data_IF_564963492467
#
_entry.id   IF_564963492467
#
_cell.length_a   1.000
_cell.length_b   1.000
_cell.length_c   1.000
_cell.angle_alpha   90.00
_cell.angle_beta   90.00
_cell.angle_gamma   90.00
#
_symmetry.space_group_name_H-M   'P 1'
#
loop_
_entity.id
_entity.type
_entity.pdbx_description
1 polymer ?
#
# COMPACT_ATOMS: atom_id res chain seq x y z
N UNK A 1 -9.65 -23.82 6.30
CA UNK A 1 -9.64 -22.77 6.17
C UNK A 1 -8.24 -21.97 5.59
N UNK A 2 -7.96 -22.40 7.30
CA UNK A 2 -6.09 -21.99 6.97
C UNK A 2 -5.17 -22.14 5.88
N UNK A 3 -5.24 -23.91 5.29
CA UNK A 3 -4.43 -24.54 4.60
C UNK A 3 -4.44 -24.04 3.50
N UNK A 4 -5.52 -23.85 2.96
CA UNK A 4 -5.82 -22.89 1.11
C UNK A 4 -4.82 -21.60 1.51
N UNK A 5 -5.60 -20.64 2.43
CA UNK A 5 -4.70 -19.63 2.75
C UNK A 5 -3.27 -19.50 2.44
N UNK A 6 -2.63 -20.57 3.28
CA UNK A 6 -1.51 -20.58 3.48
C UNK A 6 -1.11 -20.72 1.76
N UNK A 7 -1.21 -21.84 1.62
CA UNK A 7 -0.83 -22.45 0.12
C UNK A 7 -0.44 -21.58 -1.15
N UNK A 8 -1.68 -20.57 -0.81
CA UNK A 8 -1.86 -19.56 -2.14
C UNK A 8 -1.46 -18.65 -2.39
N UNK A 9 -1.14 -18.19 -0.84
CA UNK A 9 -0.31 -16.91 -0.14
C UNK A 9 -1.13 -15.87 -0.23
N UNK A 10 -2.63 -16.14 0.72
CA UNK A 10 -3.40 -14.95 0.08
C UNK A 10 -3.45 -14.15 0.92
N UNK A 11 -3.16 -13.91 2.17
CA UNK A 11 -2.47 -12.72 2.98
C UNK A 11 -1.67 -11.83 2.31
N UNK A 12 -0.45 -12.42 1.58
CA UNK A 12 0.48 -11.09 1.45
C UNK A 12 -0.71 -10.54 0.04
N UNK A 13 -1.28 -11.75 -0.50
CA UNK A 13 -2.13 -11.03 -2.35
C UNK A 13 -3.45 -10.02 -1.59
N UNK A 14 -4.01 -10.26 -0.34
CA UNK A 14 -4.95 -9.26 0.41
C UNK A 14 -4.26 -8.09 0.60
N UNK A 15 -3.07 -8.35 0.94
CA UNK A 15 -2.38 -7.10 1.95
C UNK A 15 -1.94 -5.85 0.49
N UNK A 16 -1.35 -6.46 -0.59
CA UNK A 16 -1.30 -5.87 -2.22
C UNK A 16 -2.25 -5.45 -2.70
N UNK A 17 -3.45 -5.84 -2.32
CA UNK A 17 -4.76 -5.82 -2.94
C UNK A 17 -5.07 -4.47 -2.40
N UNK A 18 -5.12 -4.42 -0.67
CA UNK A 18 -5.33 -3.46 0.07
C UNK A 18 -4.51 -1.91 -0.44
N UNK A 19 -3.42 -2.47 -0.23
CA UNK A 19 -2.58 -1.24 -0.56
C UNK A 19 -2.56 -0.33 -1.99
N UNK A 20 -2.79 -1.37 -3.32
CA UNK A 20 -3.23 -0.88 -4.14
C UNK A 20 -4.29 -0.35 -4.62
N UNK A 21 -5.40 -0.54 -3.80
CA UNK A 21 -6.91 -0.01 -3.86
C UNK A 21 -6.70 1.73 -2.96
N UNK A 22 -5.99 1.90 -2.09
CA UNK A 22 -5.16 2.91 -1.24
C UNK A 22 -5.01 4.03 -2.37
N UNK A 23 -3.87 3.22 -3.22
CA UNK A 23 -3.12 4.30 -3.75
C UNK A 23 -4.00 4.85 -4.81
N UNK A 24 -4.77 3.82 -5.51
CA UNK A 24 -5.51 4.73 -6.51
C UNK A 24 -6.81 5.58 -6.12
N UNK A 25 -7.49 5.34 -4.77
CA UNK A 25 -8.42 6.32 -3.91
C UNK A 25 -7.42 7.79 -4.02
N UNK A 26 -6.35 7.74 -3.32
CA UNK A 26 -6.06 8.63 -2.75
C UNK A 26 -4.36 9.74 -3.65
N UNK A 27 -4.14 8.95 -4.72
CA UNK A 27 -3.05 9.04 -5.48
C UNK A 27 -3.18 8.99 -6.89
N UNK A 28 -4.14 8.68 -6.85
CA UNK A 28 -4.55 8.18 -8.48
C UNK A 28 -4.79 7.10 -9.03
N UNK A 29 -5.15 6.73 -10.22
CA UNK A 29 -5.11 5.18 -10.85
C UNK A 29 -4.54 4.72 -11.64
N UNK A 30 -3.67 6.02 -12.07
CA UNK A 30 -2.68 5.65 -13.56
C UNK A 30 -1.57 6.07 -13.08
N UNK A 31 -0.06 5.47 -13.92
CA UNK A 31 1.21 6.18 -14.02
C UNK A 31 1.29 6.94 -14.89
N UNK A 32 1.75 8.01 -14.82
CA UNK A 32 1.73 9.69 -16.07
C UNK A 32 3.43 9.08 -16.74
N UNK A 33 4.05 8.68 -16.54
CA UNK A 33 5.46 8.80 -16.97
C UNK A 33 5.69 7.56 -17.88
N UNK A 34 5.93 7.38 -19.16
CA UNK A 34 6.07 6.71 -20.41
C UNK A 34 7.18 5.69 -20.53
N UNK A 35 8.39 6.32 -19.48
CA UNK A 35 9.95 5.29 -19.52
C UNK A 35 9.68 4.33 -18.38
N UNK A 36 10.00 3.24 -18.14
CA UNK A 36 10.11 1.77 -17.22
C UNK A 36 10.34 2.55 -15.78
N UNK A 37 11.95 3.07 -15.52
CA UNK A 37 12.55 3.70 -15.06
C UNK A 37 11.94 5.02 -14.38
N UNK A 38 11.34 6.15 -14.96
CA UNK A 38 10.47 6.63 -14.80
C UNK A 38 8.69 6.24 -14.03
N UNK A 39 8.53 5.42 -14.58
CA UNK A 39 7.48 4.57 -13.68
C UNK A 39 7.68 3.91 -12.49
N UNK A 40 8.71 3.06 -11.86
CA UNK A 40 9.26 2.57 -10.84
C UNK A 40 9.85 4.16 -10.03
N UNK A 41 10.15 4.97 -10.37
CA UNK A 41 10.63 6.07 -9.49
C UNK A 41 8.64 6.77 -9.04
N UNK A 42 7.98 7.14 -9.82
CA UNK A 42 6.61 7.44 -9.55
C UNK A 42 5.89 6.43 -8.35
N UNK A 43 5.92 5.40 -8.94
CA UNK A 43 5.58 4.24 -8.14
C UNK A 43 6.21 4.49 -6.47
N UNK A 44 6.88 4.50 -6.57
CA UNK A 44 7.93 4.86 -5.11
C UNK A 44 7.78 5.96 -4.62
N UNK A 45 7.30 6.63 -4.97
CA UNK A 45 7.10 8.31 -4.71
C UNK A 45 5.79 7.94 -3.91
N UNK A 46 5.17 7.65 -4.97
CA UNK A 46 3.16 7.32 -4.47
C UNK A 46 3.03 6.49 -2.84
N UNK A 47 4.15 5.41 -2.80
CA UNK A 47 4.08 4.47 -1.89
C UNK A 47 4.94 5.60 -0.79
N UNK A 48 5.95 5.91 -0.64
CA UNK A 48 6.19 6.96 0.31
C UNK A 48 5.44 8.06 0.64
N UNK A 49 4.34 8.49 -0.12
CA UNK A 49 3.95 9.36 0.37
C UNK A 49 2.02 8.62 1.28
N UNK A 50 2.20 7.99 0.48
CA UNK A 50 0.93 6.68 1.40
C UNK A 50 1.41 6.51 2.49
N UNK A 51 2.64 5.74 3.11
CA UNK A 51 2.80 5.78 4.12
C UNK A 51 3.36 6.86 5.26
N UNK A 52 3.73 8.31 4.79
CA UNK A 52 3.49 9.17 5.37
C UNK A 52 2.29 9.77 6.03
N UNK A 53 1.16 9.78 5.01
CA UNK A 53 -0.20 9.73 5.49
C UNK A 53 -0.42 8.60 6.66
N UNK A 54 -0.43 7.80 6.06
CA UNK A 54 -0.75 6.73 7.18
C UNK A 54 -0.48 6.93 8.66
N UNK A 55 1.06 6.92 8.76
CA UNK A 55 2.18 7.55 9.88
C UNK A 55 0.84 8.73 10.57
N UNK A 56 0.68 9.75 9.73
CA UNK A 56 0.01 11.04 10.62
C UNK A 56 -1.46 10.82 10.99
N UNK A 57 -1.78 9.75 10.45
CA UNK A 57 -3.24 9.46 10.40
C UNK A 57 -3.57 8.32 11.95
N UNK A 58 -1.86 7.97 12.08
CA UNK A 58 -2.35 7.06 13.37
C UNK A 58 -2.37 7.32 14.90
N UNK A 59 -3.07 7.56 15.68
CA UNK A 59 -3.04 7.93 16.53
C UNK A 59 -1.92 7.32 17.87
N UNK A 60 -1.90 8.09 18.48
CA UNK A 60 -0.67 7.39 19.31
C UNK A 60 -1.60 6.77 21.19
N UNK A 61 -1.33 5.48 20.46
CA UNK A 61 -1.96 4.42 21.66
C UNK A 61 -0.86 4.05 22.83
N UNK A 62 -1.95 4.94 24.13
CA UNK A 62 -0.70 4.98 25.89
C UNK A 62 -1.19 3.28 26.18
N UNK A 63 -1.03 2.79 27.48
CA UNK A 63 -1.15 2.08 27.93
C UNK A 63 -1.51 2.57 29.06
N UNK A 64 -3.05 2.27 29.69
CA UNK A 64 -3.49 3.03 30.49
C UNK A 64 -3.01 2.49 31.83
N UNK A 65 -2.25 3.02 32.64
CA UNK A 65 -1.93 2.14 34.41
C UNK A 65 -3.01 2.23 35.53
#
# INVERSE_FOLDING_TARGET
>A
NKYWKERYGYHKRSLSETAMYRVKQLLGGQLSLRNYNAQVGETYAMIKALNKLTGLGMPETCRID
#
